data_IF_842669906426
#
_entry.id   IF_842669906426
#
_cell.length_a   1.000
_cell.length_b   1.000
_cell.length_c   1.000
_cell.angle_alpha   90.00
_cell.angle_beta   90.00
_cell.angle_gamma   90.00
#
_symmetry.space_group_name_H-M   'P 1'
#
loop_
_entity.id
_entity.type
_entity.pdbx_description
1 polymer ?
#
# COMPACT_ATOMS: atom_id res chain seq x y z
N UNK A 1 12.41 3.21 25.52
CA UNK A 1 11.00 3.50 25.07
C UNK A 1 11.01 3.33 23.22
N UNK A 2 10.69 2.48 22.95
CA UNK A 2 10.47 2.16 21.20
C UNK A 2 9.78 3.23 20.86
N UNK A 3 10.17 3.26 19.33
CA UNK A 3 9.02 4.49 18.33
C UNK A 3 7.57 4.33 18.82
N UNK A 4 6.98 2.55 18.88
CA UNK A 4 5.80 1.79 19.13
C UNK A 4 5.57 2.12 20.25
N UNK A 5 6.06 1.65 21.70
CA UNK A 5 5.93 2.90 22.66
C UNK A 5 5.27 4.45 23.01
N UNK A 6 6.24 4.96 22.26
CA UNK A 6 6.19 6.68 22.15
C UNK A 6 4.83 7.11 21.20
N UNK A 7 4.46 6.02 20.62
CA UNK A 7 3.34 6.57 19.77
C UNK A 7 1.96 5.96 20.30
N UNK A 8 1.81 4.82 21.38
CA UNK A 8 1.11 4.55 21.93
C UNK A 8 0.89 5.98 22.96
N UNK A 9 1.60 5.84 23.41
CA UNK A 9 1.73 7.19 24.77
C UNK A 9 1.71 8.79 24.46
N UNK A 10 2.12 8.96 22.90
CA UNK A 10 1.42 9.94 22.21
C UNK A 10 -0.31 10.74 22.05
N UNK A 11 -0.67 8.95 21.82
CA UNK A 11 -2.32 8.80 21.64
C UNK A 11 -3.10 8.71 22.70
N UNK A 12 -2.32 8.16 23.76
CA UNK A 12 -2.81 8.17 25.31
C UNK A 12 -3.28 9.88 25.67
N UNK A 13 -2.11 10.75 25.83
CA UNK A 13 -1.59 11.95 25.63
C UNK A 13 -3.17 12.57 24.96
N UNK A 14 -3.05 12.40 23.30
CA UNK A 14 -3.99 13.37 22.84
C UNK A 14 -5.74 12.37 23.27
N UNK A 15 -5.83 11.54 23.50
CA UNK A 15 -7.17 10.80 24.18
C UNK A 15 -7.94 11.75 25.64
N UNK A 16 -6.29 12.08 26.17
CA UNK A 16 -6.83 12.89 27.83
C UNK A 16 -7.34 14.20 27.36
N UNK A 17 -6.69 14.81 25.44
CA UNK A 17 -7.18 15.95 25.48
C UNK A 17 -8.62 16.18 24.86
N UNK A 18 -9.45 14.69 24.46
CA UNK A 18 -10.79 15.19 24.44
C UNK A 18 -10.82 15.10 22.51
N UNK A 19 -9.39 15.20 21.33
CA UNK A 19 -9.49 15.99 20.26
C UNK A 19 -10.06 14.98 19.27
N UNK A 20 -10.23 13.22 19.38
CA UNK A 20 -10.99 12.49 18.63
C UNK A 20 -11.96 11.83 19.48
N UNK A 21 -13.29 11.35 18.24
CA UNK A 21 -14.16 10.78 18.60
C UNK A 21 -14.32 9.25 18.29
N UNK A 22 -14.75 8.53 19.44
CA UNK A 22 -14.18 7.16 19.59
C UNK A 22 -14.27 6.59 17.98
N UNK A 23 -14.90 6.61 17.13
CA UNK A 23 -14.93 6.00 15.82
C UNK A 23 -13.63 6.23 15.50
N UNK A 24 -12.88 7.17 14.99
CA UNK A 24 -11.54 7.79 14.95
C UNK A 24 -10.39 6.97 15.68
N UNK A 25 -11.29 7.00 16.85
CA UNK A 25 -10.13 6.13 17.93
C UNK A 25 -9.53 4.69 17.59
N UNK A 26 -10.67 4.16 17.14
CA UNK A 26 -10.45 2.80 16.61
C UNK A 26 -10.01 2.44 15.19
N UNK A 27 -10.09 3.53 14.39
CA UNK A 27 -9.32 3.81 13.21
C UNK A 27 -7.56 3.79 13.40
N UNK A 28 -7.22 4.49 14.39
CA UNK A 28 -5.74 5.11 14.82
C UNK A 28 -5.27 4.22 15.52
N UNK A 29 -6.10 3.35 16.45
CA UNK A 29 -5.19 2.41 17.33
C UNK A 29 -5.45 1.14 16.30
N UNK A 30 -6.03 0.86 15.55
CA UNK A 30 -5.96 -0.34 14.43
C UNK A 30 -5.02 -0.20 13.30
N UNK A 31 -5.02 1.16 13.43
CA UNK A 31 -3.23 1.43 12.24
C UNK A 31 -2.27 1.09 13.40
N UNK A 32 -2.02 1.94 14.38
CA UNK A 32 -0.91 1.15 15.52
C UNK A 32 -0.33 -0.12 15.55
N UNK A 33 -1.84 -0.70 15.80
CA UNK A 33 -1.61 -2.25 16.32
C UNK A 33 -0.99 -3.09 14.94
N UNK A 34 -1.77 -2.19 13.99
CA UNK A 34 -1.36 -3.36 12.82
C UNK A 34 -0.08 -2.64 12.20
N UNK A 35 0.48 -1.76 12.07
CA UNK A 35 1.79 -1.38 12.18
C UNK A 35 2.97 -2.00 12.95
N UNK A 36 2.67 -2.46 14.26
CA UNK A 36 3.29 -3.22 14.81
C UNK A 36 3.10 -5.03 14.76
N UNK A 37 1.79 -5.50 14.20
CA UNK A 37 1.93 -6.73 13.42
C UNK A 37 2.92 -6.78 12.14
N UNK A 38 2.67 -6.18 11.42
CA UNK A 38 3.31 -5.74 10.36
C UNK A 38 4.68 -5.91 10.32
N UNK A 39 5.02 -4.84 11.25
CA UNK A 39 6.71 -5.07 12.10
C UNK A 39 7.11 -6.54 12.60
N UNK A 40 5.92 -7.08 13.29
CA UNK A 40 6.52 -8.00 13.91
C UNK A 40 6.25 -9.53 12.89
N UNK A 41 5.43 -9.46 11.97
CA UNK A 41 5.89 -10.61 10.75
C UNK A 41 6.37 -10.25 9.83
N UNK A 42 7.21 -9.13 9.40
CA UNK A 42 8.44 -8.87 8.95
C UNK A 42 9.62 -9.21 9.68
N UNK A 43 9.50 -8.85 10.83
CA UNK A 43 11.20 -9.88 11.95
C UNK A 43 10.55 -11.34 11.75
N UNK A 44 9.32 -11.73 12.01
CA UNK A 44 9.09 -13.10 12.13
C UNK A 44 9.78 -13.65 10.78
N UNK A 45 9.37 -12.95 9.65
CA UNK A 45 9.77 -13.64 8.75
C UNK A 45 11.42 -13.88 7.80
N UNK A 46 11.97 -12.47 8.07
CA UNK A 46 13.30 -12.03 8.04
C UNK A 46 14.11 -13.29 9.33
N UNK A 47 13.44 -13.61 10.30
CA UNK A 47 14.30 -14.97 11.46
C UNK A 47 14.02 -16.14 10.72
N UNK A 48 12.94 -16.39 10.31
CA UNK A 48 12.78 -17.66 9.62
C UNK A 48 13.16 -17.97 7.92
N UNK A 49 13.64 -16.49 7.38
CA UNK A 49 14.33 -16.62 6.20
C UNK A 49 16.00 -17.04 6.62
N UNK A 50 16.18 -16.81 7.96
CA UNK A 50 17.79 -17.33 8.04
C UNK A 50 18.32 -18.86 8.44
N UNK A 51 17.01 -19.32 8.31
CA UNK A 51 17.30 -20.85 8.71
C UNK A 51 16.94 -22.19 8.16
N UNK A 52 16.25 -21.82 6.55
CA UNK A 52 16.18 -22.88 5.57
C UNK A 52 16.70 -22.69 3.95
N UNK A 53 17.78 -21.71 4.18
CA UNK A 53 18.53 -21.29 2.64
C UNK A 53 19.89 -21.84 3.41
N UNK A 54 20.34 -22.37 4.48
CA UNK A 54 21.91 -22.66 4.66
C UNK A 54 22.22 -24.49 4.81
N UNK A 55 21.54 -25.32 3.61
CA UNK A 55 21.54 -26.56 3.90
C UNK A 55 22.00 -27.12 2.65
N UNK A 56 23.11 -26.70 1.80
CA UNK A 56 23.46 -26.52 0.57
C UNK A 56 25.07 -26.66 0.33
N UNK A 57 25.76 -25.89 1.12
CA UNK A 57 27.72 -25.18 0.92
C UNK A 57 28.12 -25.95 2.07
N UNK A 58 28.68 -27.42 1.99
CA UNK A 58 29.61 -27.77 2.68
C UNK A 58 30.41 -27.84 1.97
N UNK A 59 32.05 -27.64 2.02
CA UNK A 59 32.86 -27.35 0.88
C UNK A 59 33.21 -28.84 1.10
N UNK A 60 33.75 -29.70 0.20
CA UNK A 60 33.97 -30.90 -0.49
C UNK A 60 35.60 -30.45 -1.03
N UNK A 61 37.01 -30.63 -0.59
CA UNK A 61 37.91 -30.66 -1.62
C UNK A 61 37.97 -31.80 -2.39
N UNK A 62 38.96 -31.56 -3.64
CA UNK A 62 38.99 -32.19 -4.79
C UNK A 62 39.60 -31.63 -5.97
N UNK A 63 41.00 -31.68 -6.40
CA UNK A 63 42.12 -31.67 -6.86
C UNK A 63 41.60 -31.83 -8.39
N UNK A 64 41.71 -30.99 -9.21
CA UNK A 64 42.54 -31.33 -10.80
C UNK A 64 42.47 -30.08 -11.45
N UNK A 65 43.88 -30.22 -12.33
CA UNK A 65 43.78 -28.94 -12.99
C UNK A 65 43.30 -28.47 -14.05
N UNK A 66 43.00 -27.73 -15.37
CA UNK A 66 42.83 -27.43 -16.51
C UNK A 66 42.89 -26.09 -17.14
N UNK A 67 43.66 -25.72 -17.86
CA UNK A 67 44.09 -24.22 -18.41
C UNK A 67 43.08 -23.75 -19.86
N UNK A 68 42.27 -22.69 -19.05
CA UNK A 68 42.35 -21.99 -21.11
C UNK A 68 40.49 -21.21 -20.52
N UNK A 69 40.68 -20.24 -21.25
CA UNK A 69 39.78 -19.39 -21.97
C UNK A 69 38.38 -18.47 -21.23
N UNK A 70 38.48 -17.30 -21.73
CA UNK A 70 37.47 -16.49 -22.50
C UNK A 70 35.68 -16.39 -21.72
N UNK A 71 35.46 -15.43 -21.79
CA UNK A 71 34.13 -14.75 -22.03
C UNK A 71 32.81 -14.65 -20.77
N UNK A 72 32.68 -13.34 -20.39
CA UNK A 72 31.02 -13.47 -19.98
C UNK A 72 31.05 -12.68 -18.56
N UNK A 73 31.47 -11.28 -18.18
CA UNK A 73 31.49 -10.45 -17.62
C UNK A 73 29.71 -10.02 -17.78
N UNK A 74 28.99 -10.91 -17.64
CA UNK A 74 27.73 -10.52 -17.21
C UNK A 74 26.89 -10.16 -15.81
N UNK A 75 27.06 -8.93 -15.51
CA UNK A 75 26.53 -8.52 -14.38
C UNK A 75 25.05 -9.07 -14.68
N UNK A 76 24.23 -9.81 -14.16
CA UNK A 76 23.25 -9.70 -13.82
C UNK A 76 22.88 -9.03 -12.35
N UNK A 77 22.94 -7.45 -12.14
CA UNK A 77 22.10 -6.98 -11.67
C UNK A 77 20.63 -7.71 -11.60
N UNK A 78 20.44 -7.84 -11.19
CA UNK A 78 18.56 -8.22 -11.57
C UNK A 78 18.33 -7.41 -10.01
N UNK A 79 18.55 -6.05 -10.10
CA UNK A 79 17.39 -5.22 -9.50
C UNK A 79 16.30 -6.08 -9.09
N UNK A 80 16.12 -7.04 -7.58
CA UNK A 80 14.44 -7.18 -7.36
C UNK A 80 13.39 -6.32 -7.02
N UNK A 81 12.97 -6.22 -8.24
CA UNK A 81 12.23 -5.37 -8.54
C UNK A 81 10.93 -5.47 -8.34
N UNK A 82 10.72 -6.06 -7.00
CA UNK A 82 9.59 -6.30 -6.46
C UNK A 82 8.84 -5.30 -5.65
N UNK A 83 8.12 -4.41 -6.97
CA UNK A 83 7.13 -3.68 -6.76
C UNK A 83 6.16 -4.34 -6.15
N UNK A 84 6.12 -3.81 -4.48
CA UNK A 84 4.75 -4.46 -3.68
C UNK A 84 3.44 -4.66 -4.50
N UNK A 85 3.34 -6.31 -4.66
CA UNK A 85 1.90 -6.79 -5.38
C UNK A 85 0.55 -6.22 -4.75
N UNK A 86 -0.23 -5.77 -5.07
CA UNK A 86 -1.34 -5.13 -4.39
C UNK A 86 -2.34 -6.30 -3.98
N UNK A 87 -1.85 -7.61 -4.67
CA UNK A 87 -2.86 -9.12 -4.79
C UNK A 87 -2.98 -8.63 -3.21
N UNK A 88 -2.11 -8.69 -2.37
CA UNK A 88 -2.46 -9.31 -0.86
C UNK A 88 -2.21 -8.15 0.18
N UNK A 89 -3.53 -7.01 -0.38
CA UNK A 89 -3.56 -5.87 0.01
C UNK A 89 -5.23 -5.81 0.98
N UNK A 90 -5.76 -6.92 0.42
CA UNK A 90 -7.20 -7.17 1.10
C UNK A 90 -7.38 -8.13 0.97
N UNK A 91 -6.75 -9.19 2.45
CA UNK A 91 -6.90 -10.50 2.34
C UNK A 91 -8.07 -10.97 2.92
N UNK A 92 -8.83 -11.83 2.17
CA UNK A 92 -10.41 -12.42 2.40
C UNK A 92 -11.06 -11.63 1.13
N UNK A 93 -10.59 -10.71 0.53
CA UNK A 93 -11.94 -10.28 -0.11
C UNK A 93 -12.21 -11.82 -1.34
N UNK A 94 -13.54 -11.84 -1.19
CA UNK A 94 -14.80 -10.38 -0.59
C UNK A 94 -15.94 -10.58 0.04
N UNK A 95 -15.05 -11.70 1.34
CA UNK A 95 -15.40 -11.58 2.42
C UNK A 95 -16.22 -10.47 3.26
N UNK A 96 -17.28 -10.65 4.22
CA UNK A 96 -17.51 -9.54 4.70
C UNK A 96 -17.00 -8.82 5.66
N UNK A 97 -17.22 -7.23 4.94
CA UNK A 97 -15.99 -6.18 5.97
C UNK A 97 -14.98 -6.03 4.90
N UNK A 98 -14.85 -6.73 4.20
CA UNK A 98 -13.99 -6.41 2.90
C UNK A 98 -14.57 -6.04 1.53
N UNK A 99 -16.00 -5.78 1.66
CA UNK A 99 -16.04 -4.93 0.59
C UNK A 99 -16.23 -3.81 0.31
N UNK A 100 -16.33 -3.19 1.94
CA UNK A 100 -16.43 -1.97 2.15
C UNK A 100 -15.12 -1.00 2.67
N UNK A 101 -14.25 -1.71 2.68
CA UNK A 101 -12.81 -1.39 3.04
C UNK A 101 -12.22 -0.42 2.27
N UNK A 102 -12.93 -0.07 0.98
CA UNK A 102 -11.82 0.63 0.32
C UNK A 102 -11.02 1.75 0.71
N UNK A 103 -11.37 2.59 1.71
CA UNK A 103 -10.62 3.77 1.99
C UNK A 103 -9.43 2.66 2.50
N UNK A 104 -9.43 1.86 3.66
CA UNK A 104 -8.39 0.98 4.20
C UNK A 104 -7.40 0.07 2.92
N UNK A 105 -7.92 -0.14 1.96
CA UNK A 105 -6.93 -0.48 0.78
C UNK A 105 -6.73 0.09 0.29
N UNK A 106 -6.95 1.38 0.25
CA UNK A 106 -5.79 2.71 -0.42
C UNK A 106 -5.19 3.15 0.27
N UNK A 107 -4.91 3.63 1.31
CA UNK A 107 -3.73 3.48 2.12
C UNK A 107 -2.97 2.40 2.39
N UNK A 108 -3.33 1.24 2.16
CA UNK A 108 -2.41 0.24 2.36
C UNK A 108 -1.57 0.05 1.03
N UNK A 109 -2.25 0.14 -0.12
CA UNK A 109 -1.72 0.24 -0.69
C UNK A 109 -0.91 1.14 -1.45
N UNK A 110 -0.75 2.60 -0.83
CA UNK A 110 -0.04 3.37 -1.52
C UNK A 110 1.54 3.33 -0.39
N UNK A 111 0.95 2.42 0.89
CA UNK A 111 1.98 2.30 1.79
C UNK A 111 2.43 1.19 1.11
N UNK A 112 2.59 0.27 0.40
CA UNK A 112 3.20 -1.14 -0.35
C UNK A 112 3.48 -0.37 -1.40
N UNK A 113 3.38 0.64 -2.32
CA UNK A 113 3.68 1.30 -3.23
C UNK A 113 5.20 1.84 -2.98
N UNK A 114 4.93 2.58 -1.94
CA UNK A 114 6.22 3.45 -0.78
C UNK A 114 7.34 2.90 -0.63
N UNK A 115 7.31 1.32 -0.37
CA UNK A 115 8.01 0.18 -0.20
C UNK A 115 7.88 -0.35 1.12
N UNK A 116 6.41 0.35 2.11
CA UNK A 116 6.38 -0.25 3.21
C UNK A 116 4.75 -1.49 3.00
N UNK A 117 5.38 -2.80 2.56
CA UNK A 117 4.53 -3.30 2.67
C UNK A 117 2.88 -3.64 4.11
N UNK A 118 1.73 -3.25 3.34
CA UNK A 118 0.72 -3.40 4.46
C UNK A 118 -0.38 -4.01 3.65
N UNK A 119 -1.17 -4.18 4.94
CA UNK A 119 -2.95 -5.03 4.89
C UNK A 119 -3.76 -4.33 5.60
N UNK A 120 -4.52 -3.90 4.73
CA UNK A 120 -6.44 -3.32 5.19
C UNK A 120 -6.76 -4.33 5.67
N UNK A 121 -7.14 -3.11 6.95
CA UNK A 121 -8.41 -3.62 8.03
C UNK A 121 -10.11 -3.83 7.28
N UNK A 122 -10.98 -5.09 7.42
CA UNK A 122 -11.97 -5.01 7.41
C UNK A 122 -12.86 -4.02 8.24
N UNK A 123 -13.83 -3.22 7.35
CA UNK A 123 -14.81 -2.17 8.09
C UNK A 123 -16.36 -3.56 7.77
N UNK A 124 -16.79 -3.62 9.04
CA UNK A 124 -18.27 -4.09 8.91
C UNK A 124 -19.34 -2.93 8.78
N UNK A 125 -18.70 -1.66 8.81
CA UNK A 125 -20.34 -0.76 8.31
C UNK A 125 -20.16 -0.33 7.10
N UNK A 126 -21.66 -0.63 6.46
CA UNK A 126 -21.83 -0.54 5.11
C UNK A 126 -21.87 0.87 4.73
N UNK A 127 -21.80 2.04 5.71
CA UNK A 127 -22.15 3.59 5.47
C UNK A 127 -21.14 3.99 4.36
N UNK A 128 -20.00 3.23 4.37
CA UNK A 128 -18.63 3.89 3.43
C UNK A 128 -17.43 4.61 4.56
N UNK A 129 -16.67 4.98 4.49
CA UNK A 129 -15.34 5.55 4.72
C UNK A 129 -15.71 7.08 4.48
N UNK A 130 -15.74 8.47 5.20
CA UNK A 130 -15.84 9.65 4.74
C UNK A 130 -14.61 9.91 3.62
N UNK A 131 -14.49 10.60 3.19
CA UNK A 131 -13.26 11.03 2.61
C UNK A 131 -11.75 12.38 3.28
N UNK A 132 -12.35 12.77 3.87
CA UNK A 132 -12.15 13.47 4.55
C UNK A 132 -10.63 12.46 5.45
N UNK A 133 -10.62 11.42 5.92
CA UNK A 133 -10.41 10.48 6.42
C UNK A 133 -9.20 10.39 5.22
N UNK A 134 -9.08 10.28 4.16
CA UNK A 134 -7.43 10.23 3.38
C UNK A 134 -7.19 11.32 3.35
N UNK A 135 -8.05 12.69 3.17
CA UNK A 135 -7.47 13.94 3.18
C UNK A 135 -6.80 14.37 4.18
N UNK A 136 -6.95 14.00 5.63
CA UNK A 136 -6.11 13.89 7.22
C UNK A 136 -4.75 13.18 6.84
N UNK A 137 -4.93 11.78 6.46
CA UNK A 137 -3.94 10.89 5.99
C UNK A 137 -2.90 11.48 5.32
N UNK A 138 -3.00 12.50 4.35
CA UNK A 138 -2.18 12.93 3.56
C UNK A 138 -1.79 13.98 3.59
N UNK A 139 -2.58 14.90 4.51
CA UNK A 139 -2.63 16.61 4.75
C UNK A 139 -3.01 17.26 2.95
N UNK A 140 -3.31 16.54 2.30
CA UNK A 140 -4.06 16.97 0.74
C UNK A 140 -5.59 16.51 0.71
N UNK A 141 -5.74 17.51 -0.33
CA UNK A 141 -7.06 17.85 -0.45
C UNK A 141 -7.70 17.15 -1.87
N UNK A 142 -8.79 16.03 -2.12
CA UNK A 142 -9.19 15.83 -3.30
C UNK A 142 -9.43 17.17 -4.33
N UNK A 143 -9.41 17.17 -5.11
CA UNK A 143 -9.66 18.01 -6.53
C UNK A 143 -9.95 17.46 -7.58
N UNK A 144 -11.43 17.24 -8.05
CA UNK A 144 -12.09 17.59 -9.12
C UNK A 144 -11.49 17.60 -10.31
N UNK A 145 -11.50 16.22 -11.59
CA UNK A 145 -10.68 16.27 -12.26
C UNK A 145 -11.91 15.99 -13.81
N UNK A 146 -11.48 16.75 -15.05
CA UNK A 146 -12.55 16.90 -15.75
C UNK A 146 -12.75 15.21 -17.12
N UNK A 147 -11.78 14.71 -16.69
CA UNK A 147 -11.39 13.66 -17.18
C UNK A 147 -10.31 12.21 -16.53
N UNK A 148 -10.27 11.08 -16.91
CA UNK A 148 -9.39 10.12 -16.60
C UNK A 148 -8.19 10.45 -17.32
N UNK A 149 -7.96 10.84 -18.56
CA UNK A 149 -6.54 11.33 -19.22
C UNK A 149 -6.08 12.77 -17.81
N UNK A 150 -6.87 13.33 -17.54
CA UNK A 150 -6.54 14.81 -16.48
C UNK A 150 -5.60 14.00 -15.51
N UNK A 151 -6.41 12.82 -14.59
CA UNK A 151 -5.40 11.97 -13.14
C UNK A 151 -3.96 12.05 -14.32
N UNK A 152 -4.05 11.32 -15.47
CA UNK A 152 -2.95 10.78 -16.24
C UNK A 152 -1.67 11.93 -15.99
N UNK A 153 -2.26 13.05 -16.70
CA UNK A 153 -1.47 13.75 -16.89
C UNK A 153 -0.66 14.66 -15.51
N UNK A 154 -1.81 14.38 -14.43
CA UNK A 154 -1.48 14.99 -13.29
C UNK A 154 -0.36 14.07 -12.81
N UNK A 155 -0.52 12.87 -13.11
CA UNK A 155 0.58 11.59 -12.83
C UNK A 155 1.91 11.30 -13.39
N UNK A 156 1.57 11.50 -14.66
CA UNK A 156 3.20 11.58 -15.58
C UNK A 156 3.68 12.88 -15.20
N UNK A 157 3.06 13.75 -14.79
CA UNK A 157 4.12 15.31 -14.67
C UNK A 157 4.58 15.22 -13.23
N UNK A 158 4.19 14.28 -12.43
CA UNK A 158 4.52 14.17 -11.48
C UNK A 158 6.31 13.33 -11.42
N UNK A 159 6.45 12.41 -12.79
CA UNK A 159 7.56 11.83 -12.19
C UNK A 159 7.34 10.79 -12.02
N UNK A 160 9.09 9.73 -12.01
CA UNK A 160 8.60 8.42 -11.42
C UNK A 160 8.30 8.15 -9.86
N UNK A 161 7.88 7.02 -9.48
CA UNK A 161 7.06 6.86 -8.53
C UNK A 161 6.41 8.13 -7.66
N UNK A 162 5.64 8.88 -8.79
CA UNK A 162 4.24 9.51 -8.59
C UNK A 162 3.48 8.70 -7.88
N UNK A 163 2.42 9.26 -7.28
CA UNK A 163 1.27 8.66 -6.58
C UNK A 163 0.18 8.87 -6.14
N UNK A 164 -0.94 8.31 -6.69
CA UNK A 164 -2.46 9.16 -5.90
C UNK A 164 -3.40 8.67 -5.32
N UNK A 165 -4.30 9.09 -4.91
CA UNK A 165 -5.48 8.30 -4.93
C UNK A 165 -6.72 9.06 -5.54
N UNK A 166 -7.58 7.88 -6.48
CA UNK A 166 -8.83 8.49 -7.40
C UNK A 166 -9.91 8.28 -6.33
N UNK A 167 -10.93 9.12 -5.98
CA UNK A 167 -12.49 8.95 -5.70
C UNK A 167 -13.12 8.67 -7.10
N UNK A 168 -13.57 7.88 -7.15
CA UNK A 168 -14.85 7.35 -8.53
C UNK A 168 -16.39 7.77 -7.47
N UNK A 169 -17.20 8.66 -7.86
CA UNK A 169 -18.76 8.69 -7.77
C UNK A 169 -19.56 8.17 -9.00
N UNK A 170 -20.19 7.55 -7.94
CA UNK A 170 -21.39 6.68 -8.89
C UNK A 170 -22.69 7.32 -9.33
N UNK A 171 -22.51 8.90 -8.29
CA UNK A 171 -23.18 9.50 -8.21
C UNK A 171 -24.20 10.05 -6.45
N UNK A 172 -25.10 10.96 -6.70
CA UNK A 172 -25.69 11.35 -5.57
C UNK A 172 -26.59 9.98 -4.91
N UNK A 173 -26.12 9.73 -3.72
CA UNK A 173 -27.00 8.59 -2.89
C UNK A 173 -26.27 7.26 -2.74
N UNK A 174 -25.20 6.98 -4.02
CA UNK A 174 -24.17 5.81 -3.64
C UNK A 174 -22.64 5.73 -2.50
N UNK A 175 -22.78 5.31 -1.94
CA UNK A 175 -20.83 5.07 -1.56
C UNK A 175 -20.29 4.52 -3.08
N UNK A 176 -19.26 6.21 -3.23
CA UNK A 176 -18.21 5.69 -4.09
C UNK A 176 -17.36 4.60 -4.00
N UNK A 177 -16.19 4.89 -4.67
CA UNK A 177 -14.92 3.92 -4.50
C UNK A 177 -14.03 4.61 -4.81
N UNK A 178 -12.69 4.25 -3.67
CA UNK A 178 -11.13 4.29 -4.02
C UNK A 178 -10.31 3.80 -4.72
N UNK A 179 -9.48 4.15 -5.26
CA UNK A 179 -8.38 3.03 -5.96
C UNK A 179 -7.60 4.10 -6.20
N UNK A 180 -5.71 3.54 -6.33
CA UNK A 180 -4.69 4.01 -6.36
C UNK A 180 -3.98 4.48 -7.74
N UNK A 181 -3.54 5.25 -7.99
CA UNK A 181 -2.97 5.18 -9.62
C UNK A 181 -1.19 5.97 -9.03
N UNK A 182 -0.39 5.21 -9.99
CA UNK A 182 0.92 5.65 -9.57
C UNK A 182 1.91 5.19 -10.80
N UNK A 183 2.70 6.34 -11.09
CA UNK A 183 3.46 6.55 -11.86
C UNK A 183 4.39 5.37 -11.78
N UNK A 184 5.13 4.07 -12.92
CA UNK A 184 5.95 2.92 -12.61
C UNK A 184 6.92 3.37 -13.39
N UNK A 185 8.05 4.09 -13.42
CA UNK A 185 8.98 4.22 -14.71
C UNK A 185 8.58 4.75 -16.13
N UNK A 186 7.48 5.82 -15.83
CA UNK A 186 6.87 6.61 -17.14
C UNK A 186 5.07 5.64 -17.37
N UNK A 187 5.26 4.66 -17.27
CA UNK A 187 3.74 3.68 -16.80
C UNK A 187 2.90 4.38 -15.83
N UNK A 188 1.97 4.83 -16.22
CA UNK A 188 0.61 4.91 -15.72
C UNK A 188 -0.22 3.96 -15.10
N UNK A 189 -0.51 3.64 -13.97
CA UNK A 189 -1.19 2.66 -13.84
C UNK A 189 -1.89 2.57 -12.70
N UNK A 190 -3.38 2.04 -12.94
CA UNK A 190 -4.79 2.32 -12.12
C UNK A 190 -4.74 1.01 -10.83
N UNK A 191 -4.95 1.04 -9.80
CA UNK A 191 -4.80 0.00 -8.93
C UNK A 191 -5.84 0.31 -8.15
N UNK A 192 -6.36 -0.87 -7.93
CA UNK A 192 -7.54 -1.41 -6.92
C UNK A 192 -7.06 -2.51 -5.76
N UNK A 193 -6.84 -1.77 -5.04
CA UNK A 193 -6.09 -3.03 -3.66
C UNK A 193 -7.40 -3.27 -3.29
N UNK A 194 -8.39 -3.08 -2.92
CA UNK A 194 -9.40 -3.77 -2.54
C UNK A 194 -10.04 -4.99 -3.47
N UNK A 195 -9.86 -5.22 -5.00
CA UNK A 195 -9.97 -6.42 -5.56
C UNK A 195 -8.67 -7.28 -5.83
N UNK A 196 -7.68 -6.27 -6.04
CA UNK A 196 -5.98 -7.08 -6.05
C UNK A 196 -5.91 -6.77 -7.45
N UNK A 197 -6.86 -5.90 -8.04
CA UNK A 197 -6.90 -6.11 -10.18
C UNK A 197 -6.61 -4.32 -10.66
N UNK A 198 -6.25 -4.10 -11.69
CA UNK A 198 -6.55 -2.69 -12.46
C UNK A 198 -8.02 -2.50 -12.06
N UNK A 199 -7.46 -1.12 -12.04
CA UNK A 199 -9.26 -0.19 -11.21
C UNK A 199 -10.25 -0.24 -12.76
N UNK A 200 -11.64 -0.31 -12.68
CA UNK A 200 -12.20 0.04 -14.08
C UNK A 200 -13.26 1.33 -13.56
N UNK A 201 -12.73 2.10 -14.23
CA UNK A 201 -13.56 3.31 -14.34
C UNK A 201 -14.70 3.86 -14.71
N UNK A 202 -15.05 2.82 -15.92
CA UNK A 202 -16.06 3.20 -16.87
C UNK A 202 -17.73 3.12 -16.00
N UNK A 203 -17.73 2.97 -14.77
CA UNK A 203 -19.15 3.43 -14.20
C UNK A 203 -19.10 4.45 -13.62
N UNK A 204 -18.04 5.47 -13.10
CA UNK A 204 -18.09 6.53 -12.55
C UNK A 204 -18.72 7.85 -13.87
N UNK A 205 -19.24 8.82 -12.38
CA UNK A 205 -19.78 9.63 -13.26
C UNK A 205 -19.01 11.00 -13.18
N UNK A 206 -18.33 11.05 -11.80
CA UNK A 206 -17.25 12.13 -11.54
C UNK A 206 -16.41 11.19 -10.78
N UNK A 207 -14.97 11.60 -11.29
CA UNK A 207 -13.13 11.39 -10.64
C UNK A 207 -13.09 12.58 -9.69
N UNK A 208 -12.19 12.33 -8.88
CA UNK A 208 -11.47 13.11 -8.22
C UNK A 208 -9.80 12.75 -7.49
N UNK A 209 -9.42 13.70 -7.77
CA UNK A 209 -8.25 13.30 -7.03
C UNK A 209 -7.34 13.81 -6.14
N UNK A 210 -6.64 12.97 -5.27
CA UNK A 210 -5.51 13.02 -3.89
C UNK A 210 -4.13 12.21 -4.09
N UNK A 211 -3.71 13.86 -4.07
CA UNK A 211 -2.25 13.69 -4.28
C UNK A 211 -1.24 12.94 -2.99
N UNK A 212 -0.46 11.78 -2.85
CA UNK A 212 0.19 11.40 -1.96
C UNK A 212 2.13 11.50 -1.90
N UNK A 213 2.06 11.92 -2.59
CA UNK A 213 3.23 12.46 -2.79
C UNK A 213 3.82 13.77 -3.58
#
# INVERSE_FOLDING_TARGET
>A
RTTAEMGNAALDKYESSGGLSWEERLIVRGFLDSNQDDTRLAVQKTVQGNHAEMLSVLPGVGLVGGKGGGVGAKTTGGADETAGSIKNVNPGYPDAGRTHNCVNCSIATDATLAGNPASALPINSTKGVPLTVLEKQYGAKFSGVSSPETITQHIIGGGDGARGIVFGSYGPGQPGHVFNVVNQNGAIRYLDGQTGKPANMSDFKTLQLLRTN
#
